data_IF_811471866007
#
_entry.id   IF_811471866007
#
_cell.length_a   1.000
_cell.length_b   1.000
_cell.length_c   1.000
_cell.angle_alpha   90.00
_cell.angle_beta   90.00
_cell.angle_gamma   90.00
#
_symmetry.space_group_name_H-M   'P 1'
#
loop_
_entity.id
_entity.type
_entity.pdbx_description
1 polymer ?
#
# COMPACT_ATOMS: atom_id res chain seq x y z
N UNK A 1 -14.92 -22.05 76.68
CA UNK A 1 -13.93 -20.97 76.32
C UNK A 1 -13.89 -21.08 75.16
N UNK A 2 -14.72 -20.11 74.50
CA UNK A 2 -14.56 -18.87 73.58
C UNK A 2 -13.92 -17.19 73.60
N UNK A 3 -13.65 -16.81 72.60
CA UNK A 3 -12.85 -15.75 72.71
C UNK A 3 -11.63 -15.72 73.31
N UNK A 4 -10.52 -15.64 72.35
CA UNK A 4 -9.18 -15.10 72.06
C UNK A 4 -9.30 -14.81 70.46
N UNK A 5 -9.44 -13.59 70.15
CA UNK A 5 -8.97 -13.03 69.27
C UNK A 5 -9.02 -13.00 67.61
N UNK A 6 -10.48 -13.71 67.26
CA UNK A 6 -10.44 -12.88 65.46
C UNK A 6 -9.67 -11.54 66.14
N UNK A 7 -9.69 -10.58 64.94
CA UNK A 7 -8.75 -9.26 64.38
C UNK A 7 -7.28 -9.43 64.83
N UNK A 8 -6.40 -9.66 64.49
CA UNK A 8 -5.64 -9.29 63.83
C UNK A 8 -5.27 -9.25 62.56
N UNK A 9 -5.67 -8.32 61.68
CA UNK A 9 -4.68 -7.94 60.75
C UNK A 9 -4.50 -8.72 59.07
N UNK A 10 -5.91 -8.19 59.00
CA UNK A 10 -6.07 -8.02 57.15
C UNK A 10 -5.10 -7.17 57.06
N UNK A 11 -3.90 -7.02 56.83
CA UNK A 11 -2.88 -5.74 56.14
C UNK A 11 -1.89 -6.81 55.40
N UNK A 12 -2.00 -6.69 54.13
CA UNK A 12 -0.82 -6.43 53.44
C UNK A 12 -0.09 -8.52 52.71
N UNK A 13 -0.86 -8.13 51.77
CA UNK A 13 0.19 -8.50 50.60
C UNK A 13 -1.12 -8.06 49.20
N UNK A 14 -0.98 -7.33 48.67
CA UNK A 14 -1.56 -7.09 47.58
C UNK A 14 0.10 -7.98 46.90
N UNK A 15 -0.46 -9.07 46.44
CA UNK A 15 0.84 -9.91 45.10
C UNK A 15 0.70 -8.91 44.11
N UNK A 16 1.31 -7.57 43.92
CA UNK A 16 1.78 -7.19 42.28
C UNK A 16 2.21 -8.16 41.83
N UNK A 17 1.37 -9.13 41.34
CA UNK A 17 1.97 -10.06 40.25
C UNK A 17 2.25 -9.43 38.87
N UNK A 18 3.65 -9.43 38.26
CA UNK A 18 4.08 -8.27 37.92
C UNK A 18 2.51 -7.98 36.69
N UNK A 19 2.58 -7.27 36.15
CA UNK A 19 1.28 -7.16 35.45
C UNK A 19 1.36 -8.39 33.71
N UNK A 20 2.83 -8.28 33.54
CA UNK A 20 3.24 -8.63 32.21
C UNK A 20 4.16 -9.63 32.58
N UNK A 21 4.64 -10.98 32.65
CA UNK A 21 5.81 -11.69 31.96
C UNK A 21 5.69 -11.99 30.91
N UNK A 22 6.79 -11.79 30.09
CA UNK A 22 6.52 -12.03 28.44
C UNK A 22 7.37 -12.56 28.56
N UNK A 23 6.64 -14.33 28.08
CA UNK A 23 7.98 -15.40 27.30
C UNK A 23 9.22 -14.59 26.46
N UNK A 24 10.03 -15.47 26.50
CA UNK A 24 11.24 -15.43 25.65
C UNK A 24 10.95 -15.10 23.87
N UNK A 25 9.58 -16.05 23.40
CA UNK A 25 9.34 -16.09 21.89
C UNK A 25 8.33 -14.47 22.11
N UNK A 26 7.49 -14.29 22.93
CA UNK A 26 7.40 -12.84 23.03
C UNK A 26 7.48 -11.62 23.09
N UNK A 27 8.75 -12.05 23.46
CA UNK A 27 9.78 -10.86 23.72
C UNK A 27 10.45 -10.62 22.06
N UNK A 28 10.98 -11.57 21.68
CA UNK A 28 11.29 -11.88 20.62
C UNK A 28 10.25 -11.56 19.52
N UNK A 29 9.13 -11.72 19.52
CA UNK A 29 7.65 -11.46 18.16
C UNK A 29 7.51 -9.69 18.98
N UNK A 30 7.79 -8.98 20.25
CA UNK A 30 7.74 -8.02 20.44
C UNK A 30 8.69 -6.63 20.04
N UNK A 31 9.86 -7.52 20.15
CA UNK A 31 10.79 -6.58 18.96
C UNK A 31 10.94 -6.55 17.55
N UNK A 32 9.97 -7.71 17.03
CA UNK A 32 10.21 -8.10 15.85
C UNK A 32 8.57 -6.68 15.01
N UNK A 33 7.87 -6.74 16.23
CA UNK A 33 6.75 -5.90 16.06
C UNK A 33 7.16 -4.63 15.88
N UNK A 34 8.18 -4.11 17.06
CA UNK A 34 8.91 -2.62 17.29
C UNK A 34 9.57 -2.43 16.18
N UNK A 35 10.33 -3.46 15.53
CA UNK A 35 10.80 -3.33 14.08
C UNK A 35 10.55 -3.07 13.26
N UNK A 36 9.29 -3.89 12.81
CA UNK A 36 8.79 -3.82 11.58
C UNK A 36 7.57 -2.75 11.40
N UNK A 37 6.83 -1.92 12.91
CA UNK A 37 6.20 -0.85 12.95
C UNK A 37 7.69 -0.03 12.40
N UNK A 38 8.76 0.58 13.03
CA UNK A 38 9.83 1.20 12.74
C UNK A 38 9.99 1.64 11.19
N UNK A 39 10.43 0.32 10.09
CA UNK A 39 10.29 0.07 9.38
C UNK A 39 9.07 0.34 8.21
N UNK A 40 8.35 0.27 8.95
CA UNK A 40 6.83 0.72 8.22
C UNK A 40 6.73 2.27 8.07
N UNK A 41 7.24 2.85 9.18
CA UNK A 41 7.33 4.31 9.27
C UNK A 41 8.35 4.89 8.75
N UNK A 42 9.29 4.13 8.42
CA UNK A 42 10.54 5.02 7.36
C UNK A 42 10.38 4.47 6.51
N UNK A 43 10.18 3.69 5.52
CA UNK A 43 9.54 3.69 3.94
C UNK A 43 8.35 4.33 3.77
N UNK A 44 7.52 4.37 4.82
CA UNK A 44 6.02 5.27 4.51
C UNK A 44 6.87 7.00 4.47
N UNK A 45 7.50 7.30 5.08
CA UNK A 45 7.94 8.67 5.46
C UNK A 45 8.87 8.90 4.60
N UNK A 46 9.78 8.00 3.44
CA UNK A 46 10.69 8.31 2.69
C UNK A 46 11.88 8.86 2.49
N UNK A 47 11.62 8.77 4.40
CA UNK A 47 13.54 9.33 4.69
C UNK A 47 13.72 8.23 5.89
N UNK A 48 15.07 8.29 6.34
CA UNK A 48 15.69 7.54 7.45
C UNK A 48 16.88 6.65 7.62
N UNK A 49 17.21 6.48 8.17
CA UNK A 49 19.10 5.41 7.97
C UNK A 49 18.76 4.18 7.08
N UNK A 50 17.39 3.37 7.38
CA UNK A 50 17.65 2.60 6.20
C UNK A 50 17.42 2.80 5.03
N UNK A 51 15.95 3.13 5.14
CA UNK A 51 15.49 3.91 3.93
C UNK A 51 16.46 4.74 2.58
N UNK A 52 17.33 5.74 3.08
CA UNK A 52 18.44 6.82 3.01
C UNK A 52 19.39 6.11 2.50
N UNK A 53 19.70 4.57 2.59
CA UNK A 53 20.79 3.68 2.19
C UNK A 53 20.55 2.98 1.53
N UNK A 54 19.16 2.52 1.16
CA UNK A 54 18.94 1.72 0.11
C UNK A 54 17.83 2.48 -1.28
N UNK A 55 17.21 3.79 -0.90
CA UNK A 55 16.35 4.09 -2.12
C UNK A 55 17.36 4.34 -3.17
N UNK A 56 18.08 4.15 -3.55
CA UNK A 56 18.70 4.16 -4.66
C UNK A 56 19.31 2.78 -5.06
N UNK A 57 18.57 1.94 -4.73
CA UNK A 57 18.33 0.37 -5.60
C UNK A 57 17.28 0.92 -6.37
N UNK A 58 17.35 0.46 -7.84
CA UNK A 58 16.08 0.47 -8.66
C UNK A 58 14.67 0.14 -8.50
N UNK A 59 14.67 -0.93 -7.59
CA UNK A 59 13.72 -1.71 -7.35
C UNK A 59 12.95 -1.14 -5.83
N UNK A 60 13.58 -0.17 -5.23
CA UNK A 60 12.83 0.68 -4.47
C UNK A 60 12.50 2.27 -4.71
N UNK A 61 13.00 2.31 -6.29
CA UNK A 61 12.69 3.82 -6.62
C UNK A 61 11.28 3.19 -7.40
N UNK A 62 11.33 1.96 -8.13
CA UNK A 62 10.10 1.65 -9.42
C UNK A 62 9.13 1.41 -7.77
N UNK A 63 8.96 1.27 -6.49
CA UNK A 63 7.78 1.40 -6.05
C UNK A 63 7.35 2.58 -5.72
N UNK A 64 6.54 3.05 -6.73
CA UNK A 64 6.77 4.30 -6.39
C UNK A 64 5.23 5.26 -5.69
N UNK A 65 4.92 4.36 -4.72
CA UNK A 65 4.13 4.66 -3.46
C UNK A 65 4.20 3.81 -2.69
N UNK A 66 4.91 4.95 -1.28
CA UNK A 66 5.69 4.52 -0.12
C UNK A 66 4.69 3.93 0.56
N UNK A 67 3.25 3.97 0.89
CA UNK A 67 2.49 3.39 1.17
C UNK A 67 2.15 2.17 1.32
N UNK A 68 2.72 1.60 -0.08
CA UNK A 68 2.52 0.22 -0.55
C UNK A 68 3.44 -0.77 0.92
N UNK A 69 4.37 -0.29 0.96
CA UNK A 69 5.48 -1.00 2.22
C UNK A 69 4.60 -1.48 3.28
N UNK A 70 4.07 -0.42 3.50
CA UNK A 70 2.62 -0.30 4.90
C UNK A 70 2.04 -1.27 4.92
N UNK A 71 1.31 -0.80 3.41
CA UNK A 71 0.12 -2.57 3.29
C UNK A 71 0.97 -3.69 3.09
N UNK A 72 1.87 -3.84 3.27
CA UNK A 72 2.78 -5.16 2.49
C UNK A 72 3.04 -5.78 3.95
N UNK A 73 3.77 -5.12 4.73
CA UNK A 73 3.89 -5.10 6.10
C UNK A 73 2.56 -5.11 7.29
N UNK A 74 1.60 -5.23 6.70
CA UNK A 74 0.31 -4.87 8.05
C UNK A 74 -0.23 -5.95 8.32
N UNK A 75 -0.18 -7.34 7.10
CA UNK A 75 -0.26 -8.39 7.94
C UNK A 75 0.33 -9.14 8.39
N UNK A 76 2.00 -9.36 8.44
CA UNK A 76 2.80 -9.84 8.92
C UNK A 76 2.84 -9.04 10.74
N UNK A 77 2.27 -7.61 10.33
CA UNK A 77 2.61 -7.20 11.80
C UNK A 77 1.14 -7.38 12.44
N UNK A 78 -0.13 -7.38 11.91
CA UNK A 78 -1.26 -8.01 12.43
C UNK A 78 -0.80 -9.37 13.05
N UNK A 79 -0.19 -10.29 12.51
CA UNK A 79 -0.40 -11.69 12.75
C UNK A 79 0.86 -11.65 13.93
N UNK A 80 1.88 -11.06 14.37
CA UNK A 80 2.75 -11.23 15.51
C UNK A 80 1.95 -10.18 16.43
N UNK A 81 1.09 -9.17 15.82
CA UNK A 81 0.27 -8.46 17.32
C UNK A 81 -0.39 -9.19 17.63
N UNK A 82 -1.13 -10.03 17.00
CA UNK A 82 -1.78 -11.08 17.02
C UNK A 82 -1.36 -12.22 18.09
N UNK A 83 -0.46 -12.90 17.95
CA UNK A 83 0.63 -13.80 18.40
C UNK A 83 0.92 -13.34 19.80
N UNK A 84 1.93 -12.11 19.75
CA UNK A 84 2.28 -11.38 21.51
C UNK A 84 0.59 -11.21 22.20
N UNK A 85 -0.57 -11.04 21.45
CA UNK A 85 -1.94 -11.26 21.70
C UNK A 85 -2.65 -12.63 22.35
N UNK A 86 -2.02 -13.48 21.92
CA UNK A 86 -3.09 -14.54 21.76
C UNK A 86 -2.68 -15.38 23.48
N UNK A 87 -3.81 -15.63 23.65
CA UNK A 87 -4.70 -16.91 24.55
C UNK A 87 -3.95 -16.17 25.70
N UNK A 88 -2.93 -15.98 26.75
CA UNK A 88 -2.79 -15.11 27.87
C UNK A 88 -3.44 -13.59 28.25
N UNK A 89 -3.75 -12.67 27.37
CA UNK A 89 -4.57 -11.33 27.07
C UNK A 89 -6.06 -12.16 27.30
N UNK A 90 -6.33 -12.56 26.30
CA UNK A 90 -7.73 -13.26 26.12
C UNK A 90 -8.76 -14.26 26.85
N UNK A 91 -7.50 -15.04 27.82
CA UNK A 91 -8.11 -16.15 28.55
C UNK A 91 -8.30 -15.38 30.32
N UNK A 92 -7.43 -14.36 30.40
CA UNK A 92 -8.16 -13.44 31.86
C UNK A 92 -9.39 -13.20 31.36
N UNK A 93 -10.34 -13.28 31.53
CA UNK A 93 -11.94 -12.72 31.22
C UNK A 93 -12.20 -11.98 32.53
N UNK A 94 -10.90 -10.79 32.99
CA UNK A 94 -10.62 -9.59 33.47
C UNK A 94 -11.51 -8.78 32.60
N UNK A 95 -12.63 -8.29 32.77
CA UNK A 95 -13.66 -7.33 32.20
C UNK A 95 -12.52 -6.12 32.19
N UNK A 96 -11.79 -5.88 33.03
CA UNK A 96 -10.57 -4.23 32.80
C UNK A 96 -10.02 -4.62 31.36
N UNK A 97 -9.25 -5.88 31.20
CA UNK A 97 -8.75 -6.09 29.98
C UNK A 97 -9.48 -5.49 28.86
N UNK A 98 -11.00 -6.92 28.87
CA UNK A 98 -11.53 -6.45 27.47
C UNK A 98 -12.36 -5.11 27.23
N UNK A 99 -12.27 -4.77 28.50
CA UNK A 99 -12.87 -2.84 28.59
C UNK A 99 -11.74 -1.59 27.83
N UNK A 100 -10.14 -2.24 28.24
CA UNK A 100 -9.28 -1.58 27.58
C UNK A 100 -8.96 -1.53 26.46
N UNK A 101 -9.03 -3.19 25.75
CA UNK A 101 -9.13 -3.25 24.11
C UNK A 101 -10.15 -2.64 23.38
N UNK A 102 -11.41 -2.61 23.94
CA UNK A 102 -12.57 -2.16 22.89
C UNK A 102 -12.18 -0.32 22.66
N UNK A 103 -11.67 0.33 24.33
CA UNK A 103 -11.17 1.95 24.32
C UNK A 103 -10.23 2.15 23.44
N UNK A 104 -9.64 1.24 23.14
CA UNK A 104 -8.17 1.57 22.23
C UNK A 104 -8.79 1.25 20.89
N UNK A 105 -9.35 0.19 20.69
CA UNK A 105 -10.23 -0.24 19.25
C UNK A 105 -11.18 0.74 18.72
N UNK A 106 -12.42 1.02 19.61
CA UNK A 106 -12.81 2.13 19.00
C UNK A 106 -11.91 3.23 18.87
N UNK A 107 -11.25 3.93 19.98
CA UNK A 107 -10.76 5.37 19.64
C UNK A 107 -10.13 5.35 18.26
N UNK A 108 -9.17 4.48 18.05
CA UNK A 108 -8.29 4.01 16.58
C UNK A 108 -9.47 4.25 15.43
N UNK A 109 -10.65 3.57 15.52
CA UNK A 109 -11.66 3.74 14.46
C UNK A 109 -11.90 5.21 14.29
N UNK A 110 -12.21 5.74 15.53
CA UNK A 110 -12.87 7.14 15.71
C UNK A 110 -11.71 8.14 15.41
N UNK A 111 -10.17 7.71 15.26
CA UNK A 111 -9.68 9.10 15.03
C UNK A 111 -9.79 8.69 13.60
N UNK A 112 -10.20 7.85 12.49
CA UNK A 112 -10.58 7.83 11.00
C UNK A 112 -11.02 8.49 11.04
N UNK A 113 -11.65 9.11 11.96
CA UNK A 113 -13.10 10.10 11.73
C UNK A 113 -12.52 11.81 11.75
N UNK A 114 -11.28 12.15 12.32
CA UNK A 114 -10.73 13.06 12.40
C UNK A 114 -10.90 13.53 11.21
N UNK A 115 -10.04 12.76 10.28
CA UNK A 115 -9.83 13.08 9.08
C UNK A 115 -10.95 13.51 8.07
N UNK A 116 -12.11 13.64 8.42
CA UNK A 116 -13.31 13.86 8.12
C UNK A 116 -13.46 15.92 8.56
N UNK A 117 -12.55 16.07 10.29
CA UNK A 117 -12.54 17.51 10.48
C UNK A 117 -11.71 18.02 9.59
N UNK A 118 -10.79 17.99 9.02
CA UNK A 118 -9.70 18.45 8.55
C UNK A 118 -9.79 19.52 8.03
N UNK A 119 -9.51 20.94 7.70
CA UNK A 119 -10.07 22.00 6.77
C UNK A 119 -9.25 21.26 5.10
N UNK A 120 -9.83 21.79 4.21
CA UNK A 120 -10.00 21.77 2.53
C UNK A 120 -8.75 21.85 2.29
N UNK A 121 -8.49 23.18 3.09
CA UNK A 121 -6.70 23.30 2.55
C UNK A 121 -5.48 22.30 3.10
N UNK A 122 -5.39 21.13 3.91
CA UNK A 122 -5.04 20.01 4.11
C UNK A 122 -5.38 19.25 3.64
N UNK A 123 -6.42 18.97 2.69
CA UNK A 123 -7.22 17.98 1.80
C UNK A 123 -7.57 18.45 0.50
N UNK A 124 -7.53 17.73 -0.11
CA UNK A 124 -8.13 17.60 -1.63
C UNK A 124 -9.44 16.93 -2.16
N UNK A 125 -10.74 17.06 -1.41
CA UNK A 125 -11.58 16.35 -1.70
C UNK A 125 -12.67 16.67 -3.40
N UNK A 126 -12.04 16.02 -4.47
CA UNK A 126 -12.51 16.48 -5.80
C UNK A 126 -13.32 15.32 -5.77
N UNK A 127 -13.62 14.47 -5.06
CA UNK A 127 -14.29 13.62 -5.54
C UNK A 127 -15.80 13.54 -6.01
N UNK A 128 -16.13 13.46 -7.22
CA UNK A 128 -18.03 14.14 -7.71
C UNK A 128 -18.43 12.91 -8.03
N UNK A 129 -19.02 12.47 -7.27
CA UNK A 129 -20.25 11.00 -7.88
C UNK A 129 -20.81 11.40 -9.14
N UNK A 130 -21.52 12.62 -8.93
CA UNK A 130 -22.29 12.59 -10.22
C UNK A 130 -21.50 12.83 -11.39
N UNK A 131 -20.22 13.37 -11.30
CA UNK A 131 -19.40 12.88 -13.05
C UNK A 131 -19.28 11.93 -13.31
N UNK A 132 -19.42 10.79 -11.93
CA UNK A 132 -18.15 9.13 -12.46
C UNK A 132 -19.76 8.73 -13.01
N UNK A 133 -20.78 9.26 -12.40
CA UNK A 133 -22.33 7.94 -13.04
C UNK A 133 -21.97 8.93 -14.52
N UNK A 134 -22.24 9.85 -14.82
CA UNK A 134 -22.42 10.62 -16.09
C UNK A 134 -21.20 9.66 -17.04
N UNK A 135 -19.80 10.10 -16.41
CA UNK A 135 -18.72 9.15 -17.52
C UNK A 135 -19.24 7.74 -17.70
N UNK A 136 -20.03 7.07 -16.53
CA UNK A 136 -19.85 5.32 -16.16
C UNK A 136 -21.38 5.34 -17.63
N UNK A 137 -22.10 6.16 -17.60
CA UNK A 137 -23.86 6.23 -18.43
C UNK A 137 -23.16 6.41 -19.87
N UNK A 138 -21.97 7.00 -20.07
CA UNK A 138 -21.40 7.12 -21.53
C UNK A 138 -21.11 6.60 -22.11
N UNK A 139 -19.80 5.37 -20.99
CA UNK A 139 -19.56 4.06 -21.59
C UNK A 139 -20.11 2.94 -21.76
N UNK A 140 -21.39 2.66 -20.90
CA UNK A 140 -22.04 2.05 -21.39
C UNK A 140 -23.10 2.08 -22.62
N UNK A 141 -23.19 3.26 -23.14
CA UNK A 141 -23.51 3.87 -24.44
C UNK A 141 -22.78 3.50 -25.60
N UNK A 142 -21.46 3.01 -25.23
CA UNK A 142 -20.27 2.80 -25.92
C UNK A 142 -19.52 4.07 -26.69
N UNK A 143 -19.41 5.25 -26.08
CA UNK A 143 -18.66 6.40 -25.94
C UNK A 143 -17.03 6.14 -25.79
N UNK A 144 -16.26 6.47 -26.46
CA UNK A 144 -14.80 6.00 -26.19
C UNK A 144 -13.93 7.17 -25.76
N UNK A 145 -13.91 7.48 -24.34
CA UNK A 145 -12.99 8.63 -24.11
C UNK A 145 -11.23 8.87 -24.50
N UNK A 146 -11.73 8.64 -25.91
CA UNK A 146 -9.81 8.78 -26.47
C UNK A 146 -9.53 10.31 -26.10
N UNK A 147 -8.01 10.35 -25.58
CA UNK A 147 -7.69 11.55 -25.26
C UNK A 147 -7.33 12.32 -26.78
N UNK A 148 -7.43 13.60 -26.26
CA UNK A 148 -7.20 14.65 -27.97
C UNK A 148 -6.23 15.67 -27.56
N UNK A 149 -6.43 16.23 -26.42
CA UNK A 149 -6.64 17.38 -25.98
C UNK A 149 -5.10 17.70 -24.54
N UNK A 150 -4.59 18.06 -24.23
CA UNK A 150 -4.55 18.53 -22.80
C UNK A 150 -4.47 19.81 -22.53
N UNK A 151 -5.01 20.05 -20.74
CA UNK A 151 -6.16 21.12 -20.28
C UNK A 151 -5.55 21.27 -18.70
N UNK A 152 -5.26 22.43 -18.51
CA UNK A 152 -6.13 22.67 -17.03
C UNK A 152 -7.06 22.25 -16.32
N UNK A 153 -7.32 20.91 -16.28
CA UNK A 153 -8.63 19.87 -15.68
C UNK A 153 -8.11 19.29 -14.42
N UNK A 154 -8.78 19.16 -13.53
CA UNK A 154 -8.66 18.33 -12.38
C UNK A 154 -8.84 16.60 -12.99
N UNK A 155 -8.07 15.53 -12.64
CA UNK A 155 -7.54 13.88 -12.87
C UNK A 155 -9.25 13.00 -13.26
N UNK A 156 -10.69 14.02 -11.90
CA UNK A 156 -11.80 13.44 -11.97
C UNK A 156 -12.41 13.81 -13.36
N UNK A 157 -11.93 14.54 -14.27
CA UNK A 157 -12.08 15.34 -15.13
C UNK A 157 -12.06 15.09 -16.38
N UNK A 158 -10.76 14.09 -16.66
CA UNK A 158 -10.04 13.53 -17.79
C UNK A 158 -10.97 13.06 -18.67
N UNK A 159 -11.86 11.61 -18.25
CA UNK A 159 -12.92 11.37 -19.64
C UNK A 159 -13.89 12.50 -20.30
N UNK A 160 -14.59 12.91 -19.28
CA UNK A 160 -15.38 14.26 -19.70
C UNK A 160 -15.16 15.00 -20.64
N UNK A 161 -13.38 14.94 -20.79
CA UNK A 161 -12.91 16.30 -21.21
C UNK A 161 -12.07 15.66 -22.57
N UNK A 162 -12.47 14.28 -22.73
CA UNK A 162 -11.52 14.01 -23.93
C UNK A 162 -9.81 14.55 -23.83
N UNK A 163 -9.23 14.58 -22.75
CA UNK A 163 -7.97 15.52 -22.01
C UNK A 163 -7.45 14.94 -20.98
N UNK A 164 -6.03 15.06 -21.03
CA UNK A 164 -5.02 14.67 -20.49
C UNK A 164 -5.04 16.53 -19.24
N UNK A 165 -4.53 15.87 -18.05
CA UNK A 165 -3.90 16.62 -16.98
C UNK A 165 -2.89 17.86 -17.37
N UNK A 166 -2.74 18.83 -17.55
CA UNK A 166 -1.12 19.25 -16.94
C UNK A 166 -0.79 19.55 -15.68
N UNK A 167 -2.02 19.67 -14.47
CA UNK A 167 -1.72 19.13 -13.31
C UNK A 167 -1.48 17.71 -13.33
N UNK A 168 -0.01 17.05 -13.09
CA UNK A 168 0.05 16.24 -12.49
C UNK A 168 0.58 15.37 -10.89
N UNK A 169 -0.71 15.69 -10.38
CA UNK A 169 -0.74 15.57 -8.91
C UNK A 169 0.08 13.85 -8.51
N UNK A 170 0.82 13.86 -8.42
CA UNK A 170 2.10 12.57 -7.48
C UNK A 170 2.83 13.20 -6.10
N UNK A 171 2.45 12.55 -5.30
CA UNK A 171 2.88 13.14 -4.11
C UNK A 171 4.62 13.01 -3.67
N UNK A 172 5.33 12.02 -4.61
CA UNK A 172 6.67 12.06 -4.77
C UNK A 172 7.41 13.40 -5.38
N UNK A 173 6.82 14.00 -6.33
CA UNK A 173 7.45 15.51 -6.74
C UNK A 173 6.62 16.45 -5.84
N UNK A 174 6.49 15.97 -4.80
CA UNK A 174 6.16 17.30 -3.55
C UNK A 174 4.50 17.65 -3.74
N UNK A 175 3.90 18.10 -2.66
CA UNK A 175 2.66 18.32 -2.33
C UNK A 175 2.38 19.67 -3.17
N UNK A 176 3.09 20.49 -3.60
CA UNK A 176 2.43 21.16 -4.31
C UNK A 176 3.10 21.26 -5.90
N UNK A 177 3.71 20.39 -6.17
CA UNK A 177 4.48 20.17 -7.69
C UNK A 177 5.84 20.84 -7.15
N UNK A 178 5.90 21.01 -6.29
CA UNK A 178 7.54 21.91 -6.23
C UNK A 178 8.61 21.62 -6.75
N UNK A 179 8.69 20.33 -7.26
CA UNK A 179 10.08 19.78 -8.21
C UNK A 179 9.66 19.04 -9.55
N UNK A 180 7.96 19.49 -9.73
CA UNK A 180 7.70 18.93 -11.23
C UNK A 180 7.27 20.35 -11.76
N UNK A 181 7.91 20.51 -13.38
CA UNK A 181 7.65 21.39 -13.91
C UNK A 181 7.16 20.53 -15.41
N UNK A 182 6.21 20.56 -15.58
CA UNK A 182 5.47 20.15 -17.01
C UNK A 182 6.25 20.51 -18.11
N UNK A 183 6.22 20.06 -19.52
CA UNK A 183 6.70 20.43 -20.49
C UNK A 183 5.25 20.36 -21.52
N UNK A 184 4.49 20.18 -21.07
CA UNK A 184 3.20 19.95 -21.80
C UNK A 184 2.77 21.17 -21.72
N UNK A 185 2.24 21.49 -23.25
CA UNK A 185 1.23 22.85 -23.63
C UNK A 185 -0.12 22.69 -23.37
N UNK A 186 -1.28 24.03 -22.76
CA UNK A 186 -2.87 22.91 -23.29
C UNK A 186 -3.17 23.75 -25.06
N UNK A 187 -3.68 22.60 -25.24
CA UNK A 187 -3.49 22.25 -26.78
C UNK A 187 -4.12 20.50 -27.03
N UNK A 188 -3.73 20.36 -28.55
CA UNK A 188 -3.74 19.00 -28.80
C UNK A 188 -2.49 18.17 -28.44
N UNK A 189 -2.90 17.54 -28.43
CA UNK A 189 -1.80 16.13 -28.14
C UNK A 189 -0.93 15.78 -29.65
N UNK A 190 -1.02 16.29 -30.60
CA UNK A 190 -0.50 16.39 -31.66
C UNK A 190 0.42 17.08 -32.03
N UNK A 191 0.08 18.33 -31.14
CA UNK A 191 1.22 19.79 -31.31
C UNK A 191 2.52 19.01 -31.30
N UNK A 192 2.89 19.47 -32.70
CA UNK A 192 4.30 18.97 -32.67
C UNK A 192 5.50 20.01 -31.93
N UNK A 193 6.19 20.20 -30.87
CA UNK A 193 7.74 21.65 -30.94
C UNK A 193 8.57 20.58 -30.11
N UNK A 194 9.75 21.15 -30.71
CA UNK A 194 11.46 20.33 -30.29
C UNK A 194 11.29 18.85 -31.07
N UNK A 195 10.12 18.53 -32.01
CA UNK A 195 10.72 16.72 -32.23
C UNK A 195 9.93 16.00 -31.09
N UNK A 196 9.14 16.63 -30.68
CA UNK A 196 8.35 15.66 -29.72
C UNK A 196 6.80 16.57 -30.01
N UNK A 197 5.91 15.33 -29.47
CA UNK A 197 4.34 15.38 -29.53
C UNK A 197 4.17 15.77 -27.99
N UNK A 198 3.29 16.79 -27.90
CA UNK A 198 2.53 17.44 -26.70
C UNK A 198 1.96 16.23 -25.76
N UNK A 199 2.07 15.19 -25.52
CA UNK A 199 1.88 13.82 -24.48
C UNK A 199 3.00 13.61 -23.83
N UNK A 200 3.15 13.33 -22.56
CA UNK A 200 4.21 12.36 -21.59
C UNK A 200 3.76 11.26 -22.15
N UNK A 201 5.04 10.82 -22.41
CA UNK A 201 5.23 9.02 -22.50
C UNK A 201 5.05 8.14 -21.24
N UNK A 202 4.34 7.43 -20.87
CA UNK A 202 4.15 6.91 -19.60
C UNK A 202 5.16 5.83 -19.43
N UNK A 203 6.18 5.56 -20.20
CA UNK A 203 7.01 4.61 -20.09
C UNK A 203 8.47 5.47 -19.66
N UNK A 204 8.36 6.64 -19.53
CA UNK A 204 9.02 7.95 -18.53
C UNK A 204 9.31 7.83 -16.93
N UNK A 205 7.77 7.28 -16.79
CA UNK A 205 7.51 7.29 -15.59
C UNK A 205 7.87 5.77 -14.64
N UNK A 206 8.07 4.85 -15.33
CA UNK A 206 7.49 3.39 -15.27
C UNK A 206 9.39 2.60 -15.09
N UNK A 207 9.97 2.94 -16.44
CA UNK A 207 11.53 2.77 -16.47
C UNK A 207 12.23 3.68 -16.78
N UNK A 208 13.06 3.31 -15.74
CA UNK A 208 14.54 4.48 -15.84
C UNK A 208 14.86 4.93 -16.66
N UNK A 209 14.25 6.23 -17.53
CA UNK A 209 14.91 6.97 -18.36
C UNK A 209 15.13 7.93 -17.65
N UNK A 210 16.58 8.54 -18.22
CA UNK A 210 17.39 9.58 -17.97
C UNK A 210 16.56 10.98 -18.16
N UNK A 211 15.36 11.03 -18.62
CA UNK A 211 14.41 11.85 -18.68
C UNK A 211 13.01 12.02 -18.30
N UNK A 212 12.81 11.82 -16.89
CA UNK A 212 11.39 11.62 -16.07
C UNK A 212 10.88 12.43 -17.52
N UNK A 213 9.17 12.28 -17.40
CA UNK A 213 8.39 13.27 -18.18
C UNK A 213 8.39 13.15 -19.51
N UNK A 214 9.78 12.36 -20.12
CA UNK A 214 9.66 12.84 -21.25
C UNK A 214 8.52 12.64 -22.48
N UNK A 215 8.02 13.98 -23.13
CA UNK A 215 7.37 13.44 -24.32
C UNK A 215 7.04 12.19 -25.45
N UNK A 216 6.43 11.90 -26.06
CA UNK A 216 6.61 11.30 -26.78
C UNK A 216 7.49 11.84 -28.26
N UNK A 217 8.61 11.06 -28.83
CA UNK A 217 9.62 11.46 -29.60
C UNK A 217 8.52 11.73 -31.11
N UNK A 218 8.48 12.15 -32.36
CA UNK A 218 7.90 11.98 -33.51
C UNK A 218 8.03 10.98 -34.24
N UNK A 219 9.54 9.94 -34.07
CA UNK A 219 9.49 8.26 -34.20
C UNK A 219 8.02 7.23 -33.48
N UNK A 220 8.03 8.07 -32.47
CA UNK A 220 6.95 6.75 -31.51
C UNK A 220 5.34 7.31 -31.70
N UNK A 221 5.29 7.94 -32.89
CA UNK A 221 3.61 8.30 -32.80
C UNK A 221 2.65 6.96 -32.96
N UNK A 222 3.45 6.09 -33.84
CA UNK A 222 2.18 4.49 -33.70
C UNK A 222 1.99 4.14 -32.35
N UNK A 223 3.47 4.04 -31.46
CA UNK A 223 3.14 4.12 -30.09
C UNK A 223 2.39 4.80 -29.09
N UNK A 224 2.20 6.24 -29.43
CA UNK A 224 1.70 7.24 -28.88
C UNK A 224 -0.15 7.05 -29.08
N UNK A 225 -0.22 6.87 -30.77
CA UNK A 225 -1.53 6.92 -31.25
C UNK A 225 -2.38 5.29 -30.48
N UNK A 226 -1.37 4.19 -30.11
CA UNK A 226 -1.89 3.00 -29.87
C UNK A 226 -2.10 3.25 -28.23
N UNK A 227 -1.41 3.97 -27.36
CA UNK A 227 -1.70 4.52 -25.85
C UNK A 227 -2.95 5.31 -26.03
N UNK A 228 -3.38 6.12 -26.53
CA UNK A 228 -4.27 7.42 -26.50
C UNK A 228 -6.02 6.67 -26.87
N UNK A 229 -5.61 5.40 -27.54
CA UNK A 229 -6.95 4.89 -28.22
C UNK A 229 -7.05 3.31 -26.82
N UNK A 230 -6.32 3.63 -25.86
CA UNK A 230 -6.21 2.06 -25.14
C UNK A 230 -6.04 1.01 -25.73
N UNK A 231 -4.95 1.27 -26.60
CA UNK A 231 -4.36 -0.79 -27.27
C UNK A 231 -3.23 -0.75 -26.09
N UNK A 232 -2.68 -1.44 -26.33
CA UNK A 232 -1.38 -1.82 -26.01
C UNK A 232 -0.42 -1.72 -26.50
N UNK A 233 0.34 -0.74 -26.27
CA UNK A 233 1.86 -0.47 -26.96
C UNK A 233 2.96 -1.82 -26.33
N UNK A 234 4.05 -1.49 -27.88
CA UNK A 234 4.64 -2.10 -27.14
C UNK A 234 5.77 -1.19 -26.46
N UNK A 235 5.90 -1.16 -25.24
CA UNK A 235 6.41 -0.55 -24.64
C UNK A 235 8.19 -0.36 -24.47
N UNK A 236 8.25 -1.87 -24.65
CA UNK A 236 9.78 -2.26 -24.61
C UNK A 236 10.85 -2.54 -23.47
N UNK A 237 10.41 -3.13 -22.69
CA UNK A 237 10.69 -3.44 -21.46
C UNK A 237 12.27 -3.96 -21.28
N UNK A 238 12.70 -3.05 -20.33
CA UNK A 238 13.99 -3.40 -20.09
C UNK A 238 14.72 -4.68 -20.03
N UNK A 239 15.98 -5.02 -20.59
CA UNK A 239 16.39 -6.56 -20.26
C UNK A 239 16.44 -6.66 -19.14
N UNK A 240 16.86 -6.51 -17.81
CA UNK A 240 16.91 -6.07 -16.44
C UNK A 240 15.25 -6.81 -15.94
N UNK A 241 14.42 -6.05 -16.43
CA UNK A 241 12.84 -6.19 -15.61
C UNK A 241 12.80 -7.29 -16.14
N UNK A 242 13.10 -8.21 -17.57
CA UNK A 242 12.49 -9.00 -17.90
C UNK A 242 13.14 -10.29 -17.40
N UNK A 243 14.24 -10.10 -17.06
CA UNK A 243 14.88 -10.84 -15.98
C UNK A 243 14.23 -11.41 -14.55
N UNK A 244 14.01 -9.78 -13.96
CA UNK A 244 13.35 -10.13 -12.69
C UNK A 244 12.20 -10.55 -12.78
N UNK A 245 11.12 -10.07 -13.78
CA UNK A 245 9.97 -10.88 -14.05
C UNK A 245 10.18 -12.24 -14.13
N UNK A 246 10.81 -13.27 -14.80
CA UNK A 246 11.40 -14.26 -14.65
C UNK A 246 11.69 -14.80 -13.31
N UNK A 247 12.87 -14.45 -12.92
CA UNK A 247 12.62 -14.89 -10.95
C UNK A 247 11.91 -15.09 -10.32
N UNK A 248 10.73 -13.60 -10.08
CA UNK A 248 9.82 -13.56 -9.54
C UNK A 248 8.88 -14.89 -9.74
N UNK A 249 8.55 -14.97 -11.05
CA UNK A 249 7.86 -16.26 -11.55
C UNK A 249 8.00 -17.28 -11.04
N UNK A 250 9.35 -17.48 -11.13
CA UNK A 250 9.98 -19.25 -11.13
C UNK A 250 9.82 -19.17 -9.11
N UNK A 251 9.73 -18.17 -8.57
CA UNK A 251 10.14 -17.83 -7.25
C UNK A 251 8.23 -18.05 -6.79
N UNK A 252 7.67 -17.44 -7.21
CA UNK A 252 6.10 -17.72 -7.06
C UNK A 252 5.43 -19.05 -7.30
N UNK A 253 6.24 -19.59 -8.12
CA UNK A 253 5.89 -21.08 -8.41
C UNK A 253 6.25 -22.38 -8.05
N UNK A 254 7.52 -22.22 -7.47
CA UNK A 254 8.23 -22.20 -6.29
C UNK A 254 7.08 -22.39 -4.83
N UNK A 255 7.24 -21.76 -4.46
CA UNK A 255 6.46 -21.06 -3.02
C UNK A 255 5.12 -21.81 -2.89
N UNK A 256 3.84 -21.66 -4.36
CA UNK A 256 2.98 -22.50 -4.35
C UNK A 256 3.19 -23.63 -4.45
N UNK A 257 4.16 -24.20 -5.26
CA UNK A 257 3.94 -25.45 -5.28
C UNK A 257 4.82 -26.17 -3.43
N UNK A 258 5.44 -25.64 -3.03
CA UNK A 258 6.45 -25.93 -2.07
C UNK A 258 4.94 -26.29 -0.96
N UNK A 259 3.94 -24.68 -1.05
CA UNK A 259 2.68 -24.69 -0.26
C UNK A 259 2.19 -26.14 -0.23
N UNK A 260 1.62 -26.20 -1.81
CA UNK A 260 0.49 -27.41 -2.13
C UNK A 260 1.39 -28.69 -1.65
N UNK A 261 2.60 -28.87 -1.88
CA UNK A 261 3.28 -30.16 -1.10
C UNK A 261 3.05 -30.20 0.00
N UNK A 262 3.52 -29.39 1.00
CA UNK A 262 3.08 -29.02 2.81
C UNK A 262 1.94 -29.35 2.67
N UNK A 263 0.78 -28.84 1.96
CA UNK A 263 -0.47 -29.41 2.59
C UNK A 263 -0.92 -30.70 2.52
N UNK A 264 -0.85 -31.01 1.55
CA UNK A 264 -0.89 -32.89 0.81
C UNK A 264 -0.12 -33.44 2.28
N UNK A 265 1.26 -33.42 2.49
CA UNK A 265 1.58 -34.03 3.18
C UNK A 265 1.14 -34.32 4.87
N UNK A 266 0.66 -32.50 5.10
CA UNK A 266 -0.06 -32.36 6.50
C UNK A 266 -1.46 -33.24 6.59
N UNK A 267 -2.48 -32.86 5.69
CA UNK A 267 -3.64 -33.39 5.33
C UNK A 267 -3.89 -34.96 4.63
N UNK A 268 -2.81 -34.86 3.96
CA UNK A 268 -3.02 -36.18 2.63
C UNK A 268 -2.24 -37.49 3.06
N UNK A 269 -1.70 -37.63 4.53
CA UNK A 269 -1.31 -39.01 4.90
C UNK A 269 -1.70 -39.32 6.44
N UNK A 270 -3.11 -39.10 6.40
CA UNK A 270 -4.00 -39.83 7.10
C UNK A 270 -4.46 -40.30 6.00
N UNK A 271 -3.60 -41.27 5.42
CA UNK A 271 -4.31 -42.83 5.57
C UNK A 271 -4.49 -43.83 6.56
N UNK A 272 -5.58 -43.73 7.08
CA UNK A 272 -5.66 -44.92 7.74
C UNK A 272 -5.12 -45.90 7.50
N UNK A 273 -4.57 -46.72 8.14
CA UNK A 273 -4.91 -48.47 8.34
C UNK A 273 -5.69 -48.69 8.41
N UNK A 274 -6.46 -49.01 7.50
CA UNK A 274 -7.60 -49.83 7.36
C UNK A 274 -6.93 -51.07 7.91
N UNK A 275 -7.48 -51.48 9.15
CA UNK A 275 -6.40 -52.84 9.99
C UNK A 275 -7.36 -53.71 8.66
N UNK A 276 -6.89 -54.65 7.78
CA UNK A 276 -8.10 -55.98 7.52
C UNK A 276 -7.98 -57.05 8.37
N UNK A 277 -8.98 -57.27 9.02
CA UNK A 277 -9.15 -58.47 9.81
C UNK A 277 -9.49 -59.62 8.39
#
# INVERSE_FOLDING_TARGET
>A
MQLIKYIYKAKDKKETRPLFVLQRDQVIAFITLIFGVWLTFEFTSARGMIYDSISTLPILRSLYNNIRYAVALLLPLVIIGGYILDRKFLSTHSNRVIRTFHIFFWGTLLSFFVYFLLPNELQSRNFNLNQTLDDYQNLRIGEKFFVSNVSAILDNMVFSQHATSIYTYENIFGYDLEDFSTELQPGSIYLEEDGFYNLTNPRSLVYDSDELFARFTLSEREMMEAFVHYRQPDWGIPTLQHVLNTVSGVTFLAILGGGILWLLKRFGLKREKVDLN
#
